data_IF_885671085625
#
_entry.id   IF_885671085625
#
_cell.length_a   1.000
_cell.length_b   1.000
_cell.length_c   1.000
_cell.angle_alpha   90.00
_cell.angle_beta   90.00
_cell.angle_gamma   90.00
#
_symmetry.space_group_name_H-M   'P 1'
#
loop_
_entity.id
_entity.type
_entity.pdbx_description
1 polymer ?
#
# COMPACT_ATOMS: atom_id res chain seq x y z
N UNK A 1 -7.22 -0.27 11.86
CA UNK A 1 -7.38 -1.31 10.94
C UNK A 1 -6.25 -2.51 11.24
N UNK A 2 -5.69 -3.09 11.78
CA UNK A 2 -4.33 -4.24 11.34
C UNK A 2 -5.18 -5.19 10.12
N UNK A 3 -3.82 -5.09 9.01
CA UNK A 3 -4.17 -6.00 8.24
C UNK A 3 -4.60 -7.49 9.05
N UNK A 4 -5.48 -8.35 8.25
CA UNK A 4 -5.74 -9.69 9.28
C UNK A 4 -4.53 -10.33 8.57
N UNK A 5 -4.20 -11.56 9.35
CA UNK A 5 -2.87 -12.05 9.36
C UNK A 5 -3.21 -13.20 8.07
N UNK A 6 -4.39 -13.66 7.94
CA UNK A 6 -4.56 -14.13 6.62
C UNK A 6 -4.44 -13.77 5.09
N UNK A 7 -4.70 -12.52 5.12
CA UNK A 7 -4.61 -11.58 3.81
C UNK A 7 -2.83 -11.26 3.54
N UNK A 8 -2.10 -11.40 4.66
CA UNK A 8 -0.65 -11.18 4.83
C UNK A 8 -0.28 -12.49 4.43
N UNK A 9 -0.75 -13.77 4.90
CA UNK A 9 -0.39 -15.24 4.71
C UNK A 9 -0.42 -15.71 2.55
N UNK A 10 -1.56 -14.89 2.16
CA UNK A 10 -2.30 -15.34 0.87
C UNK A 10 -1.46 -14.69 -0.19
N UNK A 11 -0.68 -13.54 0.23
CA UNK A 11 -0.04 -12.42 -0.56
C UNK A 11 1.78 -12.48 -0.06
N UNK A 12 1.55 -13.57 0.47
CA UNK A 12 3.95 -13.84 0.41
C UNK A 12 3.68 -15.19 -0.51
N UNK A 13 3.15 -15.44 -0.82
CA UNK A 13 3.28 -16.68 -1.94
C UNK A 13 2.97 -16.79 -3.07
N UNK A 14 2.06 -15.84 -3.63
CA UNK A 14 1.79 -15.48 -4.84
C UNK A 14 2.59 -14.36 -5.61
N UNK A 15 2.43 -14.22 -7.13
CA UNK A 15 2.94 -13.31 -7.38
C UNK A 15 2.51 -11.90 -7.68
N UNK A 16 1.35 -11.76 -7.55
CA UNK A 16 0.13 -10.93 -7.07
C UNK A 16 0.75 -9.79 -5.76
N UNK A 17 0.91 -8.57 -6.32
CA UNK A 17 1.28 -7.90 -5.13
C UNK A 17 -0.24 -6.96 -4.50
N UNK A 18 0.29 -7.12 -3.27
CA UNK A 18 -1.33 -6.74 -2.44
C UNK A 18 -1.66 -5.27 -2.88
N UNK A 19 -3.04 -5.09 -3.26
CA UNK A 19 -4.14 -3.99 -3.72
C UNK A 19 -4.46 -3.87 -2.90
N UNK A 20 -3.64 -2.35 -2.24
CA UNK A 20 -4.59 -1.52 -0.90
C UNK A 20 -5.36 -0.45 -1.79
N UNK A 21 -6.92 -0.34 -1.77
CA UNK A 21 -7.93 0.56 -2.22
C UNK A 21 -8.30 1.47 -0.78
N UNK A 22 -7.60 2.59 -1.16
CA UNK A 22 -7.70 3.46 -0.15
C UNK A 22 -8.58 4.36 -0.14
N UNK A 23 -9.44 4.72 -1.43
CA UNK A 23 -10.52 4.99 -1.73
C UNK A 23 -11.93 4.85 -1.15
N UNK A 24 -11.73 3.13 -1.27
CA UNK A 24 -13.01 2.24 -0.76
C UNK A 24 -13.45 2.58 0.31
N UNK A 25 -12.02 3.00 0.63
CA UNK A 25 -12.17 3.40 2.39
C UNK A 25 -12.68 4.68 3.27
N UNK A 26 -12.18 5.39 2.16
CA UNK A 26 -12.45 6.68 2.23
C UNK A 26 -11.79 7.56 2.98
N UNK A 27 -10.39 7.33 2.04
CA UNK A 27 -8.83 7.67 2.68
C UNK A 27 -8.35 8.11 1.33
N UNK A 28 -8.37 9.54 1.11
CA UNK A 28 -7.84 9.87 -0.16
C UNK A 28 -6.61 10.26 -0.25
N UNK A 29 -6.12 11.22 1.14
CA UNK A 29 -4.80 11.37 1.18
C UNK A 29 -3.88 9.77 2.05
N UNK A 30 -2.35 9.67 1.39
CA UNK A 30 -1.75 9.19 1.90
C UNK A 30 -0.50 9.68 2.39
N UNK A 31 -0.19 9.21 4.01
CA UNK A 31 0.88 10.05 4.60
C UNK A 31 2.20 8.88 5.06
N UNK A 32 3.50 9.41 4.53
CA UNK A 32 4.78 8.53 4.91
C UNK A 32 5.07 7.73 6.39
N UNK A 33 4.37 8.38 7.46
CA UNK A 33 4.47 8.17 8.96
C UNK A 33 4.55 6.54 9.06
N UNK A 34 5.31 6.53 9.87
CA UNK A 34 4.99 4.65 10.10
C UNK A 34 5.95 3.60 9.64
N UNK A 35 6.38 2.57 9.74
CA UNK A 35 7.12 1.65 8.56
C UNK A 35 6.56 0.84 7.55
N UNK A 36 6.46 0.71 6.61
CA UNK A 36 6.19 -0.22 5.41
C UNK A 36 6.34 -1.93 6.25
N UNK A 37 5.52 -2.81 5.71
CA UNK A 37 6.42 -4.23 5.41
C UNK A 37 7.28 -4.36 4.67
N UNK A 38 8.46 -5.25 4.49
CA UNK A 38 9.21 -5.54 3.29
C UNK A 38 8.71 -6.52 2.12
N UNK A 39 7.16 -6.69 2.23
CA UNK A 39 5.88 -6.80 1.35
C UNK A 39 5.90 -5.75 0.03
N UNK A 40 6.04 -6.30 -0.76
CA UNK A 40 5.58 -5.49 -2.21
C UNK A 40 4.22 -5.28 -2.02
N UNK A 41 3.64 -3.77 -2.19
CA UNK A 41 2.44 -3.45 -1.87
C UNK A 41 2.28 -2.36 -3.23
N UNK A 42 0.94 -2.19 -3.70
CA UNK A 42 -0.02 -1.45 -4.55
C UNK A 42 -0.95 -0.85 -3.51
N UNK A 43 -0.47 0.21 -3.73
CA UNK A 43 -1.82 1.49 -2.57
C UNK A 43 -1.96 2.43 -4.02
N UNK A 44 -3.64 2.74 -3.87
CA UNK A 44 -4.71 3.42 -4.86
C UNK A 44 -5.19 3.94 -3.92
N UNK A 45 -5.01 5.38 -4.01
CA UNK A 45 -5.43 7.12 -3.64
C UNK A 45 -5.37 7.85 -4.64
N UNK A 46 -6.10 8.98 -3.93
CA UNK A 46 -5.82 10.15 -4.94
C UNK A 46 -4.68 11.08 -4.51
N UNK A 47 -4.22 11.33 -3.21
CA UNK A 47 -3.22 11.92 -3.04
C UNK A 47 -1.93 11.02 -2.14
N UNK A 48 -0.77 11.31 -2.24
CA UNK A 48 0.33 10.62 -1.91
C UNK A 48 0.93 11.64 -1.48
N UNK A 49 1.95 11.57 -0.44
CA UNK A 49 3.33 12.27 0.28
C UNK A 49 4.34 11.92 -1.10
N UNK A 50 5.07 13.17 -1.15
CA UNK A 50 7.09 12.52 -0.95
C UNK A 50 6.71 11.39 -0.41
N UNK A 51 7.26 11.35 0.82
CA UNK A 51 7.58 10.10 1.54
C UNK A 51 6.89 8.90 1.78
N UNK A 52 4.92 8.85 1.14
CA UNK A 52 5.34 7.85 1.00
C UNK A 52 5.35 7.25 -0.41
N UNK A 53 5.65 8.09 -1.33
CA UNK A 53 5.85 7.20 -2.26
C UNK A 53 7.18 6.69 -2.53
N UNK A 54 8.44 7.09 -1.55
CA UNK A 54 9.32 6.91 -1.62
C UNK A 54 9.32 5.64 -0.58
N UNK A 55 8.91 5.65 0.14
CA UNK A 55 8.59 3.81 0.94
C UNK A 55 7.83 3.36 0.28
N UNK A 56 6.88 3.64 -0.51
CA UNK A 56 6.17 2.41 -1.20
C UNK A 56 7.05 2.08 -2.69
N UNK A 57 7.71 2.91 -3.07
CA UNK A 57 8.90 1.99 -4.02
C UNK A 57 9.95 1.56 -3.38
N UNK A 58 10.76 1.84 -2.09
CA UNK A 58 11.38 0.96 -1.22
C UNK A 58 11.40 -0.43 -1.13
N UNK A 59 10.26 -0.66 -1.01
CA UNK A 59 9.54 -2.07 -0.44
C UNK A 59 8.84 -2.62 -2.01
N UNK A 60 9.66 -2.19 -3.03
CA UNK A 60 9.31 -2.53 -4.38
C UNK A 60 7.58 -2.62 -4.71
N UNK A 61 7.14 -1.84 -4.24
CA UNK A 61 5.21 -1.74 -4.19
C UNK A 61 5.03 -0.02 -5.51
N UNK A 62 3.81 0.03 -5.96
CA UNK A 62 3.80 0.88 -6.96
C UNK A 62 2.59 1.77 -5.78
N UNK A 63 2.76 2.93 -6.52
CA UNK A 63 1.74 4.16 -5.75
C UNK A 63 0.42 4.18 -7.89
N UNK A 64 -0.45 3.97 -7.16
CA UNK A 64 -1.54 4.18 -8.32
C UNK A 64 -2.66 5.36 -7.83
N UNK A 65 -2.62 6.28 -8.58
CA UNK A 65 -3.24 7.60 -8.24
C UNK A 65 -4.74 7.04 -9.16
N UNK A 66 -5.15 7.43 -8.46
CA UNK A 66 -7.18 7.81 -8.95
C UNK A 66 -7.50 8.71 -8.81
N UNK A 67 -8.64 9.25 -10.09
CA UNK A 67 -9.32 10.77 -9.98
C UNK A 67 -10.20 10.77 -8.64
#
# INVERSE_FOLDING_TARGET
MSVPEETRTKYASGPKAAVIDCVSKGVYKVLGKGELPKQPVVVKAKFFSKLAEKKIKAVGGACLLVA
#
